data_IF_350758367846
#
_entry.id   IF_350758367846
#
_cell.length_a   1.000
_cell.length_b   1.000
_cell.length_c   1.000
_cell.angle_alpha   90.00
_cell.angle_beta   90.00
_cell.angle_gamma   90.00
#
_symmetry.space_group_name_H-M   'P 1'
#
loop_
_entity.id
_entity.type
_entity.pdbx_description
1 polymer ?
#
# COMPACT_ATOMS: atom_id res chain seq x y z
N UNK A 1 7.22 12.96 5.14
CA UNK A 1 6.38 13.02 3.73
C UNK A 1 5.88 11.73 3.24
N UNK A 2 4.83 11.18 4.01
CA UNK A 2 4.43 9.96 3.95
C UNK A 2 3.82 9.45 2.14
N UNK A 3 3.54 8.34 2.10
CA UNK A 3 2.38 8.04 0.75
C UNK A 3 1.19 8.43 0.57
N UNK A 4 0.49 9.02 -0.07
CA UNK A 4 -1.00 8.47 -0.60
C UNK A 4 -1.48 7.79 -1.63
N UNK A 5 -2.08 7.18 -1.61
CA UNK A 5 -2.97 6.08 -2.36
C UNK A 5 -4.34 6.56 -3.08
N UNK A 6 -4.94 6.42 -3.65
CA UNK A 6 -5.68 7.19 -4.36
C UNK A 6 -6.55 6.07 -5.41
N UNK A 7 -7.77 6.04 -4.68
CA UNK A 7 -8.52 5.04 -5.46
C UNK A 7 -10.09 6.01 -6.02
N UNK A 8 -9.75 6.10 -7.31
CA UNK A 8 -11.13 7.00 -8.13
C UNK A 8 -12.06 5.54 -8.62
N UNK A 9 -13.24 6.30 -7.90
CA UNK A 9 -14.26 5.27 -8.51
C UNK A 9 -14.77 5.72 -9.52
N UNK A 10 -15.92 5.05 -10.79
CA UNK A 10 -16.19 4.67 -11.79
C UNK A 10 -16.97 5.85 -11.71
N UNK A 11 -17.58 6.29 -10.76
CA UNK A 11 -18.56 7.93 -11.17
C UNK A 11 -18.41 9.28 -10.35
N UNK A 12 -16.64 9.04 -10.21
CA UNK A 12 -16.06 10.40 -9.79
C UNK A 12 -16.09 11.24 -11.60
N UNK A 13 -16.50 10.73 -12.68
CA UNK A 13 -16.81 10.93 -13.79
C UNK A 13 -17.70 12.23 -13.77
N UNK A 14 -18.64 11.86 -13.19
CA UNK A 14 -19.72 12.75 -12.87
C UNK A 14 -19.61 14.76 -12.37
N UNK A 15 -18.31 14.39 -11.66
CA UNK A 15 -17.71 16.12 -10.94
C UNK A 15 -17.42 16.47 -12.51
N UNK A 16 -16.43 16.01 -13.51
CA UNK A 16 -15.85 16.37 -14.45
C UNK A 16 -16.76 16.77 -15.52
N UNK A 17 -18.13 17.02 -15.84
CA UNK A 17 -18.81 17.59 -16.72
C UNK A 17 -19.20 16.90 -17.79
N UNK A 18 -19.10 15.36 -17.35
CA UNK A 18 -19.39 14.45 -19.11
C UNK A 18 -20.69 13.89 -18.20
N UNK A 19 -21.19 13.09 -19.62
CA UNK A 19 -22.66 12.53 -19.34
C UNK A 19 -22.77 11.81 -17.95
N UNK A 20 -23.33 11.80 -17.17
CA UNK A 20 -24.10 10.57 -16.15
C UNK A 20 -24.11 9.23 -16.50
N UNK A 21 -23.65 8.22 -16.56
CA UNK A 21 -23.96 6.63 -17.30
C UNK A 21 -25.19 6.02 -16.15
N UNK A 22 -26.18 5.50 -16.51
CA UNK A 22 -27.07 5.33 -16.17
C UNK A 22 -27.04 3.81 -15.10
N UNK A 23 -25.82 3.16 -14.95
CA UNK A 23 -25.54 2.52 -13.82
C UNK A 23 -24.99 3.18 -12.72
N UNK A 24 -25.44 3.18 -11.83
CA UNK A 24 -24.75 3.89 -10.59
C UNK A 24 -23.98 3.25 -9.77
N UNK A 25 -22.93 2.95 -9.40
CA UNK A 25 -21.88 2.16 -8.51
C UNK A 25 -22.00 2.34 -7.07
N UNK A 26 -22.32 1.45 -6.21
CA UNK A 26 -22.64 1.56 -4.62
C UNK A 26 -21.22 1.55 -4.17
N UNK A 27 -20.33 2.07 -5.41
CA UNK A 27 -18.44 2.01 -4.49
C UNK A 27 -18.70 3.60 -4.41
N UNK A 28 -17.77 3.93 -2.94
CA UNK A 28 -17.40 5.47 -2.96
C UNK A 28 -16.36 6.27 -4.50
N UNK A 29 -17.10 7.46 -4.55
CA UNK A 29 -16.34 7.87 -5.77
C UNK A 29 -14.81 8.16 -5.79
N UNK A 30 -14.67 8.41 -4.41
CA UNK A 30 -12.84 8.54 -4.63
C UNK A 30 -12.76 8.01 -2.72
N UNK A 31 -11.34 7.46 -2.92
CA UNK A 31 -10.91 7.60 -1.31
C UNK A 31 -9.32 7.68 -1.28
N UNK A 32 -8.84 8.33 -0.44
CA UNK A 32 -7.82 8.90 -0.61
C UNK A 32 -6.95 8.45 0.81
N UNK A 33 -6.09 7.51 0.71
CA UNK A 33 -5.09 6.39 2.33
C UNK A 33 -3.96 6.87 1.88
N UNK A 34 -3.35 7.60 3.37
CA UNK A 34 -2.47 7.94 3.53
C UNK A 34 -1.38 6.37 4.30
N UNK A 35 -0.47 6.36 3.92
CA UNK A 35 0.53 5.14 5.00
C UNK A 35 1.75 6.08 5.37
N UNK A 36 2.33 5.81 6.29
CA UNK A 36 3.32 5.61 6.69
C UNK A 36 4.62 4.30 6.36
N UNK A 37 4.04 3.61 6.32
CA UNK A 37 4.82 2.57 5.82
C UNK A 37 3.66 2.06 4.73
N UNK A 38 4.97 2.11 3.51
CA UNK A 38 5.07 1.56 2.51
C UNK A 38 6.45 0.38 1.63
N UNK A 39 5.58 -0.54 0.80
CA UNK A 39 6.83 -1.78 0.26
C UNK A 39 6.17 -1.26 -1.10
N UNK A 40 7.33 -1.15 -1.70
CA UNK A 40 7.70 -1.05 -3.58
C UNK A 40 8.47 -2.55 -3.84
N UNK A 41 7.44 -2.91 -4.91
CA UNK A 41 8.54 -4.22 -5.42
C UNK A 41 8.68 -3.92 -6.46
N UNK A 42 9.94 -3.67 -6.81
CA UNK A 42 10.36 -3.17 -7.98
C UNK A 42 10.90 -4.58 -9.17
N UNK A 43 10.21 -5.31 -9.86
CA UNK A 43 9.96 -6.13 -10.88
C UNK A 43 11.27 -6.24 -12.17
N UNK A 44 11.59 -4.86 -12.05
CA UNK A 44 13.03 -4.45 -13.06
C UNK A 44 14.09 -4.71 -12.62
N UNK A 45 14.12 -4.13 -11.14
CA UNK A 45 15.66 -4.33 -10.33
C UNK A 45 15.31 -5.95 -9.65
N UNK A 46 14.14 -6.44 -9.32
CA UNK A 46 14.15 -7.39 -8.98
C UNK A 46 14.32 -7.33 -6.86
N UNK A 47 14.19 -5.86 -6.98
CA UNK A 47 14.00 -4.95 -5.57
C UNK A 47 12.59 -4.84 -4.97
N UNK A 48 12.96 -5.10 -3.26
CA UNK A 48 11.92 -4.88 -2.55
C UNK A 48 12.44 -3.67 -1.59
N UNK A 49 11.61 -2.68 -1.90
CA UNK A 49 12.43 -1.36 -1.02
C UNK A 49 11.31 -1.03 0.12
N UNK A 50 11.48 -0.80 1.47
CA UNK A 50 10.32 -0.42 2.58
C UNK A 50 10.86 0.64 3.19
N UNK A 51 9.80 1.77 3.07
CA UNK A 51 9.79 3.24 3.42
C UNK A 51 9.08 2.95 4.87
N UNK A 52 9.44 3.88 5.97
CA UNK A 52 8.65 4.09 7.57
C UNK A 52 8.97 5.89 7.45
N UNK A 53 8.06 6.32 7.61
CA UNK A 53 7.27 7.76 7.88
C UNK A 53 7.57 7.75 9.40
N UNK A 54 8.59 8.06 10.06
CA UNK A 54 8.69 8.18 11.86
C UNK A 54 9.47 9.36 12.32
N UNK A 55 7.97 9.61 13.26
CA UNK A 55 7.82 11.29 13.70
C UNK A 55 8.94 10.88 14.88
N UNK A 56 10.52 10.78 14.94
CA UNK A 56 11.30 10.63 16.10
C UNK A 56 12.03 8.89 15.71
N UNK A 57 13.59 9.69 16.28
CA UNK A 57 14.62 8.17 16.20
C UNK A 57 14.44 7.16 16.76
N UNK A 58 14.28 6.82 17.70
CA UNK A 58 14.12 5.51 18.75
C UNK A 58 13.05 4.75 18.10
N UNK A 59 11.56 4.78 17.35
CA UNK A 59 10.95 4.35 17.21
C UNK A 59 11.57 3.59 15.80
N UNK A 60 12.38 4.17 14.90
CA UNK A 60 12.62 3.62 13.43
C UNK A 60 13.69 2.51 13.24
N UNK A 61 14.37 2.25 14.12
CA UNK A 61 15.33 1.02 14.61
C UNK A 61 14.30 -0.41 14.77
N UNK A 62 13.52 -0.24 15.83
CA UNK A 62 12.50 -1.06 16.29
C UNK A 62 11.28 -1.98 15.54
N UNK A 63 10.98 -0.81 14.75
CA UNK A 63 9.78 -0.63 13.60
C UNK A 63 10.26 -1.75 12.30
N UNK A 64 11.46 -1.56 12.09
CA UNK A 64 12.74 -2.29 11.08
C UNK A 64 12.63 -3.61 11.43
N UNK A 65 13.11 -3.52 12.57
CA UNK A 65 13.57 -4.78 13.56
C UNK A 65 12.32 -5.72 13.77
N UNK A 66 11.12 -4.76 13.79
CA UNK A 66 10.11 -6.34 13.88
C UNK A 66 9.46 -6.31 12.30
N UNK A 67 9.62 -5.98 11.61
CA UNK A 67 9.39 -5.77 10.05
C UNK A 67 10.33 -6.96 9.46
N UNK A 68 11.53 -6.73 9.82
CA UNK A 68 12.39 -7.97 8.99
C UNK A 68 11.89 -9.35 9.63
N UNK A 69 11.82 -9.46 10.91
CA UNK A 69 11.42 -10.71 11.90
C UNK A 69 10.14 -11.22 11.34
N UNK A 70 9.08 -10.36 11.06
CA UNK A 70 7.68 -11.10 10.10
C UNK A 70 7.74 -11.11 9.06
N UNK A 71 9.10 -10.50 8.30
CA UNK A 71 9.47 -11.09 6.67
C UNK A 71 9.95 -12.05 7.00
N UNK A 72 11.08 -12.58 7.80
CA UNK A 72 11.74 -13.67 7.59
C UNK A 72 11.05 -14.90 8.04
N UNK A 73 9.36 -14.63 8.95
CA UNK A 73 8.97 -15.52 10.08
C UNK A 73 8.06 -16.07 8.31
N UNK A 74 7.60 -15.39 7.14
CA UNK A 74 6.69 -15.17 5.81
C UNK A 74 7.34 -16.21 4.90
N UNK A 75 8.82 -16.12 4.90
CA UNK A 75 9.80 -16.87 3.89
C UNK A 75 9.83 -18.89 4.96
N UNK A 76 9.96 -18.58 6.04
CA UNK A 76 9.78 -19.83 6.86
C UNK A 76 8.33 -20.52 6.30
N UNK A 77 7.43 -20.25 6.07
CA UNK A 77 6.23 -20.73 5.57
C UNK A 77 6.11 -21.21 4.48
N UNK A 78 6.91 -20.45 3.44
CA UNK A 78 6.99 -20.90 1.75
C UNK A 78 7.62 -22.11 2.04
N UNK A 79 8.11 -22.44 2.78
CA UNK A 79 9.47 -23.29 2.60
C UNK A 79 9.37 -24.43 3.03
N UNK A 80 8.05 -24.34 3.63
CA UNK A 80 7.39 -25.50 4.49
C UNK A 80 6.00 -26.20 4.18
N UNK A 81 5.90 -25.48 2.97
CA UNK A 81 4.42 -26.03 2.01
C UNK A 81 4.71 -26.35 0.86
N UNK A 82 6.11 -26.75 0.62
CA UNK A 82 6.93 -27.41 -0.37
C UNK A 82 7.16 -28.68 -0.44
N UNK A 83 7.40 -29.16 1.04
CA UNK A 83 7.87 -30.22 1.41
C UNK A 83 6.67 -31.43 1.70
#
# INVERSE_FOLDING_TARGET
MGAGAMLMGYNLKVECSTTPNHHKSATRDACLFFADNLAVIDRCSDDVYILFTCDGSTAMTSLLDDTEKKLIGIKSFHDRKSG
#
